data_IF_239430296896
#
_entry.id   IF_239430296896
#
_cell.length_a   1.000
_cell.length_b   1.000
_cell.length_c   1.000
_cell.angle_alpha   90.00
_cell.angle_beta   90.00
_cell.angle_gamma   90.00
#
_symmetry.space_group_name_H-M   'P 1'
#
loop_
_entity.id
_entity.type
_entity.pdbx_description
1 polymer ?
#
# COMPACT_ATOMS: atom_id res chain seq x y z
N UNK A 1 -13.60 66.51 -22.36
CA UNK A 1 -14.08 65.67 -21.05
C UNK A 1 -14.78 64.31 -21.70
N UNK A 2 -13.81 63.29 -21.89
CA UNK A 2 -13.49 62.29 -20.58
C UNK A 2 -12.75 61.18 -20.84
N UNK A 3 -11.97 60.97 -20.47
CA UNK A 3 -10.61 59.74 -20.48
C UNK A 3 -11.51 58.22 -19.99
N UNK A 4 -11.06 57.83 -20.70
CA UNK A 4 -10.14 56.33 -20.10
C UNK A 4 -10.33 54.81 -20.94
N UNK A 5 -9.76 54.04 -21.02
CA UNK A 5 -9.16 53.22 -21.94
C UNK A 5 -9.53 51.48 -20.99
N UNK A 6 -9.03 50.58 -22.00
CA UNK A 6 -8.99 49.22 -22.04
C UNK A 6 -9.90 48.41 -22.19
N UNK A 7 -9.60 46.97 -22.62
CA UNK A 7 -10.03 46.15 -22.81
C UNK A 7 -8.63 44.83 -23.69
N UNK A 8 -7.63 45.30 -23.17
CA UNK A 8 -6.52 44.34 -23.19
C UNK A 8 -5.82 43.51 -21.89
N UNK A 9 -6.93 42.76 -21.83
CA UNK A 9 -7.41 41.63 -20.07
C UNK A 9 -7.91 40.50 -20.81
N UNK A 10 -7.27 39.34 -21.44
CA UNK A 10 -7.97 37.86 -21.37
C UNK A 10 -7.17 37.37 -22.74
N UNK A 11 -6.02 37.73 -23.00
CA UNK A 11 -5.12 36.65 -24.24
C UNK A 11 -4.13 36.39 -23.49
N UNK A 12 -4.21 35.94 -22.02
CA UNK A 12 -2.75 35.76 -21.30
C UNK A 12 -2.89 34.26 -20.32
N UNK A 13 -4.57 33.83 -20.17
CA UNK A 13 -5.03 32.93 -19.05
C UNK A 13 -4.76 31.60 -19.82
N UNK A 14 -5.15 31.48 -21.10
CA UNK A 14 -5.31 29.92 -21.76
C UNK A 14 -3.91 29.03 -21.79
N UNK A 15 -2.75 29.78 -22.07
CA UNK A 15 -1.26 28.80 -22.18
C UNK A 15 -1.33 28.32 -20.49
N UNK A 16 -1.24 28.73 -19.46
CA UNK A 16 -0.99 28.23 -18.17
C UNK A 16 -1.59 27.19 -17.99
N UNK A 17 -3.22 27.23 -18.31
CA UNK A 17 -4.17 26.56 -17.70
C UNK A 17 -4.22 25.04 -18.51
N UNK A 18 -3.57 24.92 -20.05
CA UNK A 18 -3.71 24.15 -20.95
C UNK A 18 -1.94 23.00 -20.06
N UNK A 19 -1.00 24.03 -19.82
CA UNK A 19 0.18 22.94 -19.41
C UNK A 19 0.06 22.67 -18.04
N UNK A 20 -0.74 23.79 -17.12
CA UNK A 20 -1.11 22.98 -15.68
C UNK A 20 -2.15 21.37 -15.68
N UNK A 21 -2.88 21.63 -17.03
CA UNK A 21 -3.75 20.07 -17.26
C UNK A 21 -3.02 18.96 -17.50
N UNK A 22 -1.93 19.39 -18.47
CA UNK A 22 -1.18 18.65 -19.05
C UNK A 22 0.10 18.02 -18.24
N UNK A 23 0.32 18.75 -17.13
CA UNK A 23 1.30 18.18 -15.96
C UNK A 23 0.51 17.46 -14.98
N UNK A 24 -0.82 17.66 -14.57
CA UNK A 24 -1.73 16.91 -14.14
C UNK A 24 -2.04 15.77 -15.02
N UNK A 25 -2.34 15.52 -16.06
CA UNK A 25 -2.72 14.20 -16.67
C UNK A 25 -1.46 13.09 -16.62
N UNK A 26 -0.02 13.83 -17.15
CA UNK A 26 1.38 13.20 -16.73
C UNK A 26 1.38 12.76 -15.47
N UNK A 27 1.21 13.30 -14.75
CA UNK A 27 1.15 12.17 -12.95
C UNK A 27 0.38 11.91 -12.61
N UNK A 28 -0.88 11.92 -13.23
CA UNK A 28 -1.76 10.88 -13.04
C UNK A 28 -1.76 9.56 -13.89
N UNK A 29 -0.98 9.62 -15.22
CA UNK A 29 -1.05 8.80 -15.77
C UNK A 29 0.17 7.39 -15.32
N UNK A 30 0.98 8.36 -15.20
CA UNK A 30 2.81 7.79 -14.10
C UNK A 30 2.65 7.40 -12.91
N UNK A 31 1.36 7.69 -12.18
CA UNK A 31 1.20 7.01 -10.79
C UNK A 31 0.19 5.83 -11.25
N UNK A 32 0.03 5.50 -12.43
CA UNK A 32 -1.13 4.29 -12.58
C UNK A 32 -0.60 3.12 -12.95
N UNK A 33 0.66 3.34 -14.06
CA UNK A 33 1.31 2.19 -14.47
C UNK A 33 1.65 1.27 -13.57
N UNK A 34 2.37 1.75 -12.01
CA UNK A 34 3.13 1.09 -11.09
C UNK A 34 1.38 0.81 -9.84
N UNK A 35 0.83 0.26 -10.20
CA UNK A 35 -0.44 -0.13 -9.63
C UNK A 35 -0.11 -1.62 -8.42
N UNK A 36 0.47 -1.68 -7.15
CA UNK A 36 0.84 -2.70 -6.31
C UNK A 36 -0.11 -3.66 -5.95
N UNK A 37 -1.26 -3.46 -6.47
CA UNK A 37 -2.94 -4.04 -5.65
C UNK A 37 -2.75 -5.19 -5.78
N UNK A 38 -2.97 -6.11 -4.66
CA UNK A 38 -2.46 -7.57 -4.39
C UNK A 38 -3.83 -8.36 -5.03
N UNK A 39 -4.71 -8.91 -5.27
CA UNK A 39 -5.62 -9.68 -5.44
C UNK A 39 -5.99 -10.33 -4.30
N UNK A 40 -6.95 -10.28 -2.93
CA UNK A 40 -6.88 -10.36 -1.89
C UNK A 40 -7.41 -11.98 -1.84
N UNK A 41 -6.82 -12.54 -1.03
CA UNK A 41 -6.83 -13.99 -1.00
C UNK A 41 -8.31 -14.11 0.33
N UNK A 42 -7.80 -13.38 1.21
CA UNK A 42 -8.96 -12.97 2.46
C UNK A 42 -10.11 -12.06 1.88
N UNK A 43 -11.01 -12.83 1.53
CA UNK A 43 -12.78 -12.10 1.30
C UNK A 43 -13.63 -12.34 2.08
N UNK A 44 -13.79 -13.00 3.05
CA UNK A 44 -14.59 -13.53 4.35
C UNK A 44 -15.37 -12.39 5.03
N UNK A 45 -16.38 -11.99 5.14
CA UNK A 45 -17.41 -10.94 5.85
C UNK A 45 -16.49 -11.31 7.52
N UNK A 46 -16.28 -10.67 8.32
CA UNK A 46 -16.18 -10.56 9.47
C UNK A 46 -17.46 -11.55 10.50
N UNK A 47 -16.69 -12.32 11.19
CA UNK A 47 -18.46 -13.38 11.47
C UNK A 47 -18.66 -12.27 13.08
N UNK A 48 -19.69 -12.63 13.80
CA UNK A 48 -19.91 -12.36 14.91
C UNK A 48 -19.41 -12.78 15.44
N UNK A 49 -18.52 -12.59 17.21
CA UNK A 49 -18.19 -13.37 18.26
C UNK A 49 -19.45 -14.08 19.06
N UNK A 50 -19.10 -15.16 19.41
CA UNK A 50 -19.83 -15.58 19.76
C UNK A 50 -21.24 -16.16 19.57
N UNK A 51 -21.54 -15.50 18.58
CA UNK A 51 -22.43 -16.27 17.06
C UNK A 51 -22.30 -18.01 16.74
N UNK A 52 -23.45 -18.57 16.70
CA UNK A 52 -23.45 -19.96 16.09
C UNK A 52 -22.41 -19.90 14.80
N UNK A 53 -21.97 -21.13 15.02
CA UNK A 53 -20.93 -20.99 13.30
C UNK A 53 -21.17 -22.67 12.74
N UNK A 54 -22.01 -23.40 13.59
CA UNK A 54 -22.15 -25.10 12.69
C UNK A 54 -24.00 -25.38 13.12
N UNK A 55 -24.08 -26.33 13.01
CA UNK A 55 -25.45 -27.00 12.40
C UNK A 55 -26.46 -26.88 14.04
N UNK A 56 -27.61 -26.89 13.87
CA UNK A 56 -28.26 -25.86 14.82
C UNK A 56 -28.09 -27.37 16.20
N UNK A 57 -27.56 -28.20 16.21
CA UNK A 57 -27.93 -29.73 17.19
C UNK A 57 -25.92 -29.27 17.76
N UNK A 58 -25.36 -28.48 17.21
CA UNK A 58 -23.40 -28.40 17.57
C UNK A 58 -23.88 -26.96 18.47
N UNK A 59 -23.14 -27.05 19.72
CA UNK A 59 -22.95 -25.48 20.38
C UNK A 59 -22.02 -24.78 20.24
N UNK A 60 -21.57 -25.06 18.85
CA UNK A 60 -20.36 -24.41 18.32
C UNK A 60 -20.52 -23.12 17.97
N UNK A 61 -19.32 -21.91 18.08
CA UNK A 61 -19.50 -20.30 18.25
C UNK A 61 -18.52 -19.88 17.89
N UNK A 62 -17.91 -19.16 17.11
CA UNK A 62 -17.12 -17.86 16.11
C UNK A 62 -16.45 -17.51 17.25
N UNK A 63 -15.16 -17.73 17.22
CA UNK A 63 -14.24 -17.33 18.57
C UNK A 63 -12.67 -16.43 17.77
N UNK A 64 -12.11 -15.37 17.98
CA UNK A 64 -10.86 -14.86 17.45
C UNK A 64 -11.49 -13.57 17.85
N UNK A 65 -10.77 -12.43 16.81
CA UNK A 65 -9.65 -12.68 15.34
C UNK A 65 -8.46 -12.92 16.43
N UNK A 66 -7.80 -14.51 16.31
CA UNK A 66 -6.66 -14.32 15.59
C UNK A 66 -5.63 -14.33 15.12
N UNK A 67 -4.59 -13.16 15.17
CA UNK A 67 -3.56 -12.84 15.07
C UNK A 67 -3.38 -12.62 13.57
N UNK A 68 -2.79 -11.20 13.22
CA UNK A 68 -2.88 -11.44 11.76
C UNK A 68 -2.08 -12.01 10.86
N UNK A 69 -1.98 -12.64 10.79
CA UNK A 69 -1.45 -14.09 9.51
C UNK A 69 -1.04 -13.72 8.71
N UNK A 70 0.01 -13.97 7.81
CA UNK A 70 0.78 -13.81 6.54
C UNK A 70 0.15 -15.00 6.02
N UNK A 71 -0.89 -15.32 4.64
CA UNK A 71 -1.73 -15.63 3.83
C UNK A 71 -0.69 -16.29 2.67
N UNK A 72 -0.09 -15.08 2.43
CA UNK A 72 0.36 -14.76 1.08
C UNK A 72 1.26 -13.84 1.01
N UNK A 73 2.51 -14.42 0.30
CA UNK A 73 3.47 -13.23 -0.03
C UNK A 73 4.11 -13.11 -1.78
N UNK A 74 3.99 -12.36 -2.17
CA UNK A 74 4.07 -12.82 -3.71
C UNK A 74 5.03 -11.37 -3.56
N UNK A 75 6.13 -11.56 -4.99
CA UNK A 75 7.38 -9.96 -5.03
C UNK A 75 6.52 -9.89 -6.24
N UNK A 76 6.63 -8.21 -6.52
CA UNK A 76 5.85 -7.75 -7.48
C UNK A 76 7.05 -6.56 -8.05
N UNK A 77 6.83 -6.13 -9.06
CA UNK A 77 6.91 -5.10 -10.31
C UNK A 77 6.54 -3.71 -10.26
N UNK A 78 6.25 -3.52 -9.32
CA UNK A 78 5.23 -2.59 -9.35
C UNK A 78 5.42 -1.53 -8.62
N UNK A 79 6.66 -1.07 -8.59
CA UNK A 79 6.61 0.15 -7.44
C UNK A 79 7.89 1.08 -8.30
N UNK A 80 7.90 2.19 -8.44
CA UNK A 80 8.80 3.23 -9.06
C UNK A 80 9.78 3.89 -7.65
N UNK A 81 10.96 4.28 -7.68
CA UNK A 81 11.64 4.48 -7.09
C UNK A 81 12.94 5.55 -7.61
N UNK A 82 13.29 6.24 -6.99
CA UNK A 82 14.88 7.41 -7.61
C UNK A 82 15.83 6.76 -7.06
N UNK A 83 15.93 5.74 -5.83
CA UNK A 83 16.89 5.08 -5.54
C UNK A 83 17.10 3.47 -6.62
N UNK A 84 16.46 3.54 -7.64
CA UNK A 84 16.49 2.80 -8.71
C UNK A 84 17.32 3.30 -9.97
N UNK A 85 17.82 3.94 -9.97
CA UNK A 85 17.88 4.38 -11.37
C UNK A 85 18.28 4.14 -13.20
N UNK A 86 18.47 3.23 -12.85
CA UNK A 86 19.62 2.04 -14.07
C UNK A 86 17.87 2.07 -14.74
N UNK A 87 16.53 2.03 -14.50
CA UNK A 87 15.47 1.88 -15.52
C UNK A 87 14.90 3.31 -15.52
N UNK A 88 14.59 3.67 -16.79
CA UNK A 88 13.76 5.03 -17.18
C UNK A 88 13.04 5.77 -16.08
N UNK A 89 12.93 6.71 -16.24
CA UNK A 89 11.53 7.62 -15.35
C UNK A 89 10.31 7.09 -16.48
N UNK A 90 9.49 6.83 -15.34
CA UNK A 90 8.02 6.17 -15.63
C UNK A 90 7.46 5.07 -16.10
N UNK A 91 8.93 3.58 -15.69
CA UNK A 91 8.40 2.54 -15.82
C UNK A 91 8.38 2.00 -14.02
N UNK A 92 8.30 0.95 -13.33
CA UNK A 92 8.27 0.74 -12.62
C UNK A 92 9.29 -0.15 -12.02
N UNK A 93 10.18 -0.17 -11.40
CA UNK A 93 11.54 -0.04 -10.95
C UNK A 93 12.51 -0.74 -10.16
N UNK A 94 11.31 -0.81 -9.00
CA UNK A 94 11.52 -1.12 -8.19
C UNK A 94 10.82 -2.79 -7.45
N UNK A 95 11.72 -3.93 -6.87
CA UNK A 95 11.00 -4.88 -6.66
C UNK A 95 10.69 -5.28 -5.16
N UNK A 96 9.47 -5.41 -4.84
CA UNK A 96 8.74 -5.73 -3.83
C UNK A 96 8.21 -7.06 -3.08
N UNK A 97 7.91 -7.43 -2.18
CA UNK A 97 7.63 -8.39 -1.46
C UNK A 97 5.89 -7.83 -1.07
N UNK A 98 5.24 -8.43 -1.30
CA UNK A 98 3.74 -7.64 -1.05
C UNK A 98 3.16 -9.08 -0.42
N UNK A 99 2.98 -8.75 1.12
CA UNK A 99 2.77 -9.42 1.93
C UNK A 99 1.33 -9.41 2.44
N UNK A 100 0.72 -10.25 1.92
CA UNK A 100 -1.12 -10.11 2.79
C UNK A 100 -1.04 -10.98 4.12
N UNK A 101 -1.84 -10.02 4.81
CA UNK A 101 -1.98 -10.18 6.41
C UNK A 101 -3.64 -10.51 6.14
N UNK A 102 -4.02 -11.65 7.07
CA UNK A 102 -5.30 -11.68 7.19
C UNK A 102 -5.36 -12.04 9.40
N UNK A 103 -7.20 -11.75 9.51
CA UNK A 103 -7.45 -12.36 10.63
C UNK A 103 -7.98 -13.76 10.37
N UNK A 104 -7.81 -14.82 11.55
CA UNK A 104 -8.05 -16.12 11.42
C UNK A 104 -9.61 -15.70 12.09
N UNK A 105 -10.62 -16.30 12.04
CA UNK A 105 -11.80 -16.94 13.38
C UNK A 105 -12.12 -18.24 12.98
N UNK A 106 -12.30 -18.61 13.76
CA UNK A 106 -12.63 -20.31 14.17
C UNK A 106 -13.86 -20.72 14.88
N UNK A 107 -14.17 -21.48 14.18
CA UNK A 107 -15.58 -22.19 14.74
C UNK A 107 -15.45 -23.54 15.83
N UNK A 108 -15.32 -22.93 17.22
CA UNK A 108 -15.16 -23.95 18.19
C UNK A 108 -16.15 -23.82 19.02
N UNK A 109 -15.82 -25.20 19.87
CA UNK A 109 -16.67 -25.59 21.20
C UNK A 109 -16.18 -24.79 21.90
N UNK A 110 -17.16 -24.75 23.34
CA UNK A 110 -17.05 -23.85 24.37
C UNK A 110 -15.84 -24.48 25.27
N UNK A 111 -15.51 -25.58 25.16
CA UNK A 111 -14.32 -26.38 25.42
C UNK A 111 -13.25 -25.97 24.45
N UNK A 112 -13.37 -25.85 23.60
CA UNK A 112 -12.24 -24.16 23.00
C UNK A 112 -11.35 -25.68 21.91
N UNK A 113 -12.09 -27.17 21.58
CA UNK A 113 -11.99 -28.01 20.36
C UNK A 113 -12.87 -27.56 19.17
N UNK A 114 -12.00 -27.83 17.66
CA UNK A 114 -12.42 -27.22 16.35
C UNK A 114 -13.91 -27.91 16.19
N UNK A 115 -15.01 -27.10 15.76
CA UNK A 115 -15.87 -27.89 15.05
C UNK A 115 -15.81 -28.27 13.66
N UNK A 116 -14.65 -28.45 13.82
CA UNK A 116 -14.71 -29.25 11.88
C UNK A 116 -15.34 -28.25 10.54
N UNK A 117 -15.93 -26.65 10.95
CA UNK A 117 -16.15 -25.82 10.64
C UNK A 117 -14.96 -24.74 9.81
N UNK A 118 -14.74 -24.48 8.25
CA UNK A 118 -13.68 -24.15 8.06
C UNK A 118 -13.39 -22.81 8.76
N UNK A 119 -11.86 -22.34 8.92
CA UNK A 119 -12.35 -20.83 9.56
C UNK A 119 -12.71 -20.00 8.52
N UNK A 120 -12.91 -18.88 9.33
CA UNK A 120 -12.92 -17.34 8.11
C UNK A 120 -11.73 -16.41 8.40
N UNK A 121 -11.44 -15.97 6.86
CA UNK A 121 -10.02 -15.38 6.96
C UNK A 121 -10.59 -13.87 6.26
N UNK A 122 -10.19 -13.09 7.41
CA UNK A 122 -10.90 -11.40 7.19
C UNK A 122 -9.47 -10.57 6.62
N UNK A 123 -9.61 -9.75 5.72
CA UNK A 123 -8.83 -9.14 5.21
C UNK A 123 -8.61 -8.27 6.38
N UNK A 124 -6.74 -7.83 6.68
CA UNK A 124 -6.11 -7.34 7.83
C UNK A 124 -5.42 -6.10 7.26
N UNK A 125 -4.81 -6.49 6.19
CA UNK A 125 -3.78 -5.82 5.59
C UNK A 125 -2.89 -6.24 4.51
N UNK A 126 -2.19 -5.36 3.47
CA UNK A 126 -1.33 -5.68 2.72
C UNK A 126 0.21 -4.90 3.04
N UNK A 127 1.19 -5.28 3.36
CA UNK A 127 2.50 -4.68 3.57
C UNK A 127 3.32 -5.19 2.32
N UNK A 128 4.09 -3.71 2.60
CA UNK A 128 5.50 -3.65 1.01
C UNK A 128 6.61 -4.00 1.65
N UNK A 129 7.48 -4.86 1.43
CA UNK A 129 8.23 -4.80 1.95
C UNK A 129 9.22 -4.93 0.42
N UNK A 130 10.71 -4.00 0.97
CA UNK A 130 11.63 -4.14 -0.08
C UNK A 130 12.42 -5.36 -0.30
N UNK A 131 12.63 -5.60 -1.54
CA UNK A 131 13.59 -6.82 -2.25
C UNK A 131 15.03 -6.87 -2.01
N UNK A 132 15.27 -5.26 -2.06
CA UNK A 132 16.89 -4.34 -2.15
C UNK A 132 17.07 -5.15 -3.40
N UNK A 133 16.48 -5.03 -4.73
CA UNK A 133 16.62 -5.39 -6.00
C UNK A 133 15.62 -4.57 -6.74
N UNK A 134 16.06 -4.36 -8.16
CA UNK A 134 15.22 -3.84 -8.71
C UNK A 134 14.62 -4.77 -9.70
N UNK A 135 14.01 -4.33 -10.70
CA UNK A 135 12.81 -5.71 -11.99
C UNK A 135 13.42 -6.46 -12.70
N UNK A 136 15.16 -6.57 -12.85
CA UNK A 136 16.10 -7.34 -13.47
C UNK A 136 16.71 -7.81 -12.01
N UNK A 137 16.19 -7.81 -11.19
CA UNK A 137 17.52 -8.53 -9.81
C UNK A 137 18.61 -8.31 -9.39
N UNK A 138 19.14 -6.32 -10.26
CA UNK A 138 20.28 -5.84 -9.88
C UNK A 138 19.86 -5.20 -8.48
N UNK A 139 21.09 -5.06 -7.49
CA UNK A 139 20.72 -4.59 -6.52
C UNK A 139 20.55 -2.93 -6.36
N UNK A 140 19.74 -2.42 -6.22
CA UNK A 140 19.18 -1.50 -6.13
C UNK A 140 17.92 -0.85 -4.55
N UNK A 141 17.92 0.22 -4.27
CA UNK A 141 16.60 0.59 -3.45
C UNK A 141 17.10 0.94 -2.04
N UNK A 142 15.97 0.38 -0.97
CA UNK A 142 16.17 0.23 0.62
C UNK A 142 16.35 -1.06 0.62
N UNK A 143 17.02 -1.63 2.21
CA UNK A 143 17.67 -2.64 2.20
C UNK A 143 16.28 -3.96 2.50
N UNK A 144 16.83 -5.31 1.64
CA UNK A 144 15.93 -5.95 1.80
C UNK A 144 15.09 -5.81 3.33
N UNK A 145 13.39 -6.54 3.29
CA UNK A 145 12.97 -6.34 4.50
C UNK A 145 12.38 -4.74 5.05
N UNK A 146 12.71 -3.59 4.21
CA UNK A 146 12.61 -2.75 4.60
C UNK A 146 11.06 -1.98 4.29
N UNK A 147 10.05 -1.60 4.96
CA UNK A 147 8.60 -1.58 4.68
C UNK A 147 8.68 -0.49 3.91
N UNK A 148 7.84 -0.45 2.58
CA UNK A 148 7.52 1.00 1.23
C UNK A 148 6.01 1.24 1.59
N UNK A 149 5.78 2.10 2.04
CA UNK A 149 4.54 3.01 2.04
C UNK A 149 4.62 3.15 0.02
N UNK A 150 2.91 2.17 0.09
CA UNK A 150 2.14 2.45 -1.53
C UNK A 150 2.23 3.50 -1.69
N UNK A 151 1.69 3.64 -3.32
CA UNK A 151 1.23 5.25 -3.79
C UNK A 151 -0.12 5.75 -3.03
N UNK A 152 -0.50 6.94 -2.98
CA UNK A 152 -1.43 7.52 -2.23
C UNK A 152 -2.61 7.00 -3.11
N UNK A 153 -3.56 6.25 -2.11
CA UNK A 153 -4.91 5.39 -1.97
C UNK A 153 -5.25 4.14 -1.69
N UNK A 154 -3.86 3.88 -1.18
CA UNK A 154 -3.60 2.51 -0.22
C UNK A 154 -4.43 3.23 1.14
N UNK A 155 -5.09 2.93 2.03
CA UNK A 155 -5.57 3.75 3.40
C UNK A 155 -4.50 3.71 4.22
N UNK A 156 -3.61 4.81 4.52
CA UNK A 156 -2.48 5.13 4.89
C UNK A 156 -2.64 5.73 6.67
N UNK A 157 -1.72 5.68 7.04
CA UNK A 157 -1.27 7.18 7.14
C UNK A 157 0.45 7.90 7.23
N UNK A 158 0.53 8.89 6.58
CA UNK A 158 1.75 9.27 6.33
C UNK A 158 2.91 9.56 7.25
N UNK A 159 3.76 10.05 7.27
CA UNK A 159 5.36 10.08 6.22
C UNK A 159 6.46 9.77 7.11
N UNK A 160 6.95 9.08 6.67
CA UNK A 160 8.93 9.26 7.18
C UNK A 160 10.01 9.92 6.57
N UNK A 161 9.57 11.38 6.97
CA UNK A 161 11.09 11.68 6.13
C UNK A 161 12.10 11.09 7.17
N UNK A 162 13.69 10.84 6.04
CA UNK A 162 14.42 9.97 6.68
C UNK A 162 15.12 10.70 7.41
N UNK A 163 15.06 10.57 8.94
CA UNK A 163 15.80 10.67 10.46
C UNK A 163 17.37 9.96 9.63
N UNK A 164 17.99 10.94 9.00
CA UNK A 164 19.32 10.73 8.75
C UNK A 164 20.10 11.13 10.13
N UNK A 165 20.69 10.06 10.71
CA UNK A 165 21.87 10.67 11.71
C UNK A 165 22.81 11.33 11.57
N UNK A 166 22.44 12.58 11.87
CA UNK A 166 23.88 13.75 12.30
C UNK A 166 24.36 12.56 12.69
N UNK A 167 25.81 11.89 12.65
CA UNK A 167 26.76 11.78 13.19
C UNK A 167 27.36 13.28 14.16
N UNK A 168 27.13 13.85 14.91
CA UNK A 168 27.39 14.51 15.90
C UNK A 168 29.00 14.72 15.71
N UNK A 169 29.73 15.71 15.08
CA UNK A 169 31.01 15.99 14.73
C UNK A 169 31.72 16.40 16.26
N UNK A 170 32.24 15.18 17.07
CA UNK A 170 32.85 15.39 18.11
C UNK A 170 34.20 16.53 17.35
N UNK A 171 34.26 17.61 17.71
CA UNK A 171 35.59 18.63 17.54
C UNK A 171 36.16 18.17 19.00
N UNK A 172 37.27 17.72 18.54
CA UNK A 172 38.36 17.66 19.97
C UNK A 172 38.51 19.43 20.26
N UNK A 173 37.98 19.28 21.87
CA UNK A 173 39.43 20.02 22.19
C UNK A 173 38.95 20.07 23.65
#
# INVERSE_FOLDING_TARGET
MSKKPIVWRNFGILPGAAVGLSLLTTAIVSGWQCDPRLPRRCNDSPPSIGARCAGLSMPCVWDGPYGPKEVRRQLLCRFNTPLCPMVPTGQCNLRVYAIERCWEYRCIYPSGASCGTPSKWVFHSVVYESAGEDCGGNPCGPPPGTIIWGPPGTPIPFPVTPIIPTVAKQEAR
#
